data_IF_232373196047
#
_entry.id   IF_232373196047
#
_cell.length_a   1.000
_cell.length_b   1.000
_cell.length_c   1.000
_cell.angle_alpha   90.00
_cell.angle_beta   90.00
_cell.angle_gamma   90.00
#
_symmetry.space_group_name_H-M   'P 1'
#
loop_
_entity.id
_entity.type
_entity.pdbx_description
1 polymer ?
#
# COMPACT_ATOMS: atom_id res chain seq x y z
N UNK A 1 -17.17 -12.62 6.46
CA UNK A 1 -15.65 -12.69 6.59
C UNK A 1 -15.79 -11.65 5.58
N UNK A 2 -15.54 -10.31 5.62
CA UNK A 2 -14.90 -9.61 4.79
C UNK A 2 -13.83 -9.39 4.22
N UNK A 3 -13.81 -10.09 2.65
CA UNK A 3 -12.80 -10.42 2.02
C UNK A 3 -11.79 -9.07 2.04
N UNK A 4 -10.50 -9.29 2.17
CA UNK A 4 -9.98 -8.21 2.46
C UNK A 4 -9.50 -6.93 0.85
N UNK A 5 -9.83 -6.02 0.68
CA UNK A 5 -9.86 -5.64 -1.09
C UNK A 5 -8.93 -4.93 -1.00
N UNK A 6 -7.26 -5.74 -1.40
CA UNK A 6 -6.07 -5.41 -1.13
C UNK A 6 -6.07 -4.05 -2.39
N UNK A 7 -6.73 -4.20 -3.95
CA UNK A 7 -6.85 -3.28 -4.46
C UNK A 7 -7.59 -1.86 -4.02
N UNK A 8 -8.34 -2.31 -3.24
CA UNK A 8 -9.63 -0.16 -3.02
C UNK A 8 -8.65 -0.11 -1.88
N UNK A 9 -7.11 -0.51 -1.17
CA UNK A 9 -6.58 -0.27 -0.28
C UNK A 9 -5.40 0.39 -0.88
N UNK A 10 -5.02 0.08 -2.12
CA UNK A 10 -4.25 0.28 -3.11
C UNK A 10 -4.94 1.50 -3.75
N UNK A 11 -5.66 1.55 -4.31
CA UNK A 11 -6.23 2.86 -4.83
C UNK A 11 -6.07 4.12 -3.68
N UNK A 12 -6.77 3.76 -2.53
CA UNK A 12 -7.33 5.14 -1.52
C UNK A 12 -5.57 5.42 -1.23
N UNK A 13 -4.38 4.60 -1.42
CA UNK A 13 -3.30 5.23 -1.55
C UNK A 13 -2.56 5.91 -2.21
N UNK A 14 -3.32 5.59 -4.07
CA UNK A 14 -2.47 6.27 -4.72
C UNK A 14 -3.54 7.97 -4.92
N UNK A 15 -4.74 8.05 -4.32
CA UNK A 15 -5.17 9.06 -4.15
C UNK A 15 -4.80 9.95 -3.19
N UNK A 16 -4.48 9.31 -2.14
CA UNK A 16 -4.09 10.23 -0.72
C UNK A 16 -2.14 10.36 -1.04
N UNK A 17 -2.08 9.99 -2.09
CA UNK A 17 -0.03 10.33 -2.29
C UNK A 17 -0.48 11.09 -4.11
N UNK A 18 -1.99 11.39 -4.61
CA UNK A 18 -2.17 12.28 -5.69
C UNK A 18 -0.97 11.37 -7.18
N UNK A 19 -1.20 9.73 -6.81
CA UNK A 19 -0.42 9.06 -7.86
C UNK A 19 -1.36 8.14 -7.97
N UNK A 20 -2.10 8.05 -9.41
CA UNK A 20 -3.24 6.80 -9.28
C UNK A 20 -2.76 5.88 -9.60
N UNK A 21 -2.80 4.65 -8.28
CA UNK A 21 -2.84 3.12 -8.38
C UNK A 21 -3.89 2.42 -9.09
N UNK A 22 -4.14 2.38 -10.80
CA UNK A 22 -5.10 1.52 -11.36
C UNK A 22 -4.32 -0.05 -11.17
N UNK A 23 -5.19 -1.30 -11.11
CA UNK A 23 -5.13 -2.05 -11.05
C UNK A 23 -4.72 -2.60 -12.48
N UNK A 24 -5.29 -2.32 -13.70
CA UNK A 24 -3.96 -2.37 -15.04
C UNK A 24 -2.64 -2.67 -14.94
N UNK A 25 -2.21 -1.42 -14.15
CA UNK A 25 -0.62 -0.96 -13.56
C UNK A 25 -0.30 -1.96 -12.56
N UNK A 26 -0.70 -3.04 -11.98
CA UNK A 26 -0.20 -3.76 -10.88
C UNK A 26 0.20 -5.20 -11.80
N UNK A 27 0.59 -5.77 -11.11
CA UNK A 27 1.47 -7.39 -12.06
C UNK A 27 1.35 -8.37 -10.55
N UNK A 28 1.68 -7.98 -9.65
CA UNK A 28 1.30 -8.69 -8.50
C UNK A 28 0.96 -8.01 -7.29
N UNK A 29 -0.08 -8.19 -6.11
CA UNK A 29 -0.35 -7.93 -5.23
C UNK A 29 -0.87 -8.91 -4.14
N UNK A 30 -0.37 -8.71 -3.24
CA UNK A 30 -0.49 -10.20 -2.35
C UNK A 30 0.14 -9.52 -0.66
N UNK A 31 -0.34 -9.93 0.31
CA UNK A 31 -0.42 -10.21 1.78
C UNK A 31 1.48 -11.22 2.27
N UNK A 32 2.56 -10.68 2.74
CA UNK A 32 3.68 -12.04 2.73
C UNK A 32 3.43 -12.49 4.27
N UNK A 33 3.02 -13.96 4.34
CA UNK A 33 3.13 -14.74 5.56
C UNK A 33 3.61 -14.16 6.86
N UNK A 34 3.60 -13.44 7.96
CA UNK A 34 4.42 -13.68 9.20
C UNK A 34 4.38 -14.66 10.22
N UNK A 35 5.37 -15.15 10.59
CA UNK A 35 5.41 -16.16 11.38
C UNK A 35 4.88 -15.83 13.35
N UNK A 36 4.88 -14.90 13.24
CA UNK A 36 4.32 -14.15 14.66
C UNK A 36 2.96 -14.09 14.64
N UNK A 37 2.12 -14.37 15.59
CA UNK A 37 0.86 -14.73 15.64
C UNK A 37 -0.06 -12.99 15.41
N UNK A 38 0.86 -12.48 16.25
CA UNK A 38 0.43 -10.54 16.53
C UNK A 38 0.79 -9.76 15.36
N UNK A 39 1.45 -10.04 14.23
CA UNK A 39 2.17 -9.39 13.20
C UNK A 39 1.16 -8.76 12.35
N UNK A 40 0.90 -7.87 11.59
CA UNK A 40 0.44 -7.18 10.17
C UNK A 40 0.98 -7.94 9.70
N UNK A 41 0.67 -8.73 8.86
CA UNK A 41 1.25 -9.17 7.80
C UNK A 41 1.35 -8.12 5.91
N UNK A 42 2.74 -7.96 5.68
CA UNK A 42 2.87 -6.26 4.61
C UNK A 42 2.52 -6.82 3.56
N UNK A 43 2.10 -5.64 3.11
CA UNK A 43 1.10 -5.97 1.51
C UNK A 43 2.44 -5.72 0.38
N UNK A 44 2.72 -6.53 -0.42
CA UNK A 44 3.31 -6.53 -1.47
C UNK A 44 2.78 -6.35 -2.65
N UNK A 45 3.14 -5.14 -3.64
CA UNK A 45 2.96 -5.13 -4.87
C UNK A 45 4.01 -4.88 -5.59
N UNK A 46 4.04 -5.69 -7.20
CA UNK A 46 4.80 -5.09 -8.27
C UNK A 46 4.33 -4.41 -9.14
N UNK A 47 4.56 -3.84 -9.39
CA UNK A 47 4.17 -2.96 -10.52
C UNK A 47 4.59 -2.97 -12.26
N UNK A 48 3.72 -2.78 -13.37
CA UNK A 48 4.04 -3.42 -14.36
C UNK A 48 5.32 -2.29 -14.81
N UNK A 49 5.09 -1.18 -14.37
CA UNK A 49 6.25 0.18 -14.90
C UNK A 49 6.78 0.36 -13.90
N UNK A 50 8.08 0.06 -13.98
CA UNK A 50 9.06 0.78 -12.96
C UNK A 50 8.81 2.37 -12.82
N UNK A 51 8.93 3.45 -13.62
CA UNK A 51 8.54 4.35 -13.20
C UNK A 51 7.15 4.74 -12.58
N UNK A 52 6.28 3.76 -12.46
CA UNK A 52 5.10 3.88 -11.55
C UNK A 52 5.51 4.18 -10.42
N UNK A 53 6.34 2.67 -9.66
CA UNK A 53 6.87 2.74 -8.86
C UNK A 53 7.43 3.82 -8.11
N UNK A 54 8.34 4.08 -8.81
CA UNK A 54 9.47 5.27 -8.40
C UNK A 54 8.81 6.66 -8.01
N UNK A 55 7.70 6.88 -8.39
CA UNK A 55 6.80 8.09 -8.33
C UNK A 55 5.93 7.76 -7.21
N UNK A 56 5.76 6.68 -6.75
CA UNK A 56 4.79 6.24 -5.61
C UNK A 56 5.74 6.81 -4.48
N UNK A 57 6.99 6.39 -4.44
CA UNK A 57 7.81 6.23 -3.74
C UNK A 57 8.35 7.36 -3.24
N UNK A 58 8.58 8.27 -4.09
CA UNK A 58 9.18 9.51 -3.84
C UNK A 58 7.88 10.17 -3.48
N UNK A 59 6.63 9.83 -3.83
CA UNK A 59 5.31 11.03 -3.11
C UNK A 59 5.44 10.45 -1.77
N UNK A 60 4.99 8.85 -1.72
CA UNK A 60 4.75 8.68 -0.42
C UNK A 60 6.13 8.49 0.79
N UNK A 61 7.47 9.29 0.41
CA UNK A 61 8.31 9.55 0.98
C UNK A 61 8.07 10.98 1.84
N UNK A 62 7.05 11.68 1.21
CA UNK A 62 6.55 13.31 1.80
C UNK A 62 5.17 13.21 2.29
N UNK A 63 4.60 12.34 2.15
CA UNK A 63 2.84 11.96 2.65
C UNK A 63 2.70 11.94 3.95
N UNK A 64 3.58 10.93 4.47
CA UNK A 64 3.44 10.73 6.14
C UNK A 64 1.93 10.14 6.20
N UNK A 65 1.42 8.90 5.51
CA UNK A 65 0.62 8.16 5.72
C UNK A 65 0.00 7.90 7.11
N UNK A 66 -0.91 7.31 7.96
CA UNK A 66 -1.20 6.76 8.87
C UNK A 66 -2.50 5.77 8.32
N UNK A 67 -2.78 5.02 9.36
CA UNK A 67 -3.87 3.81 8.94
C UNK A 67 -5.40 4.87 8.93
N UNK A 68 -5.80 6.22 9.80
CA UNK A 68 -6.49 7.26 9.84
C UNK A 68 -6.49 7.49 8.10
N UNK A 69 -5.70 7.88 7.52
CA UNK A 69 -6.21 8.69 6.18
C UNK A 69 -6.48 7.27 5.38
N UNK A 70 -6.61 5.74 5.89
CA UNK A 70 -7.10 5.09 4.75
C UNK A 70 -8.33 4.42 5.67
N UNK A 71 -8.97 5.27 6.58
CA UNK A 71 -9.99 5.14 7.36
C UNK A 71 -10.05 4.39 8.33
N UNK A 72 -9.32 3.80 8.75
CA UNK A 72 -9.01 2.81 10.06
C UNK A 72 -9.16 4.02 11.37
N UNK A 73 -9.79 3.62 12.50
CA UNK A 73 -9.61 4.41 14.00
C UNK A 73 -7.96 4.40 14.67
N UNK A 74 -7.47 3.59 13.95
CA UNK A 74 -5.95 3.78 14.66
C UNK A 74 -5.28 4.82 14.44
N UNK A 75 -4.38 5.34 14.81
CA UNK A 75 -3.33 6.24 13.82
C UNK A 75 -1.55 5.95 13.79
N UNK A 76 -2.03 4.46 13.57
CA UNK A 76 -0.49 3.65 13.43
C UNK A 76 0.22 3.98 11.83
N UNK A 77 1.17 4.52 12.12
CA UNK A 77 1.99 5.14 10.48
C UNK A 77 1.77 3.81 9.91
N UNK A 78 1.64 4.30 8.23
CA UNK A 78 1.72 3.71 7.62
C UNK A 78 3.47 3.76 6.44
N UNK A 79 3.74 2.80 6.45
CA UNK A 79 5.01 2.31 5.57
C UNK A 79 5.42 2.15 4.18
N UNK A 80 5.89 2.82 3.03
CA UNK A 80 5.65 2.44 1.85
C UNK A 80 7.04 2.57 1.47
N UNK A 81 7.82 1.40 1.15
CA UNK A 81 9.43 1.11 0.85
C UNK A 81 9.59 -0.07 -0.25
N UNK A 82 10.78 0.38 -0.49
CA UNK A 82 11.16 -0.84 -2.29
C UNK A 82 11.65 -2.68 -1.42
N UNK A 83 11.79 -2.40 -0.14
CA UNK A 83 12.17 -3.34 0.61
C UNK A 83 11.62 -3.59 2.15
N UNK A 84 11.52 -4.87 2.45
CA UNK A 84 10.66 -5.50 3.34
C UNK A 84 11.93 -5.57 4.49
#
# INVERSE_FOLDING_TARGET
>A
MEEENLHQTLQQIGELLEENIEESGIEVCHRVPVKKANAIPNIIVQFRRRAKRDAVLQKARKARLSTHDLGHPSTTAVFINEHL
#
